data_IF_708606612845
#
_entry.id   IF_708606612845
#
_cell.length_a   1.000
_cell.length_b   1.000
_cell.length_c   1.000
_cell.angle_alpha   90.00
_cell.angle_beta   90.00
_cell.angle_gamma   90.00
#
_symmetry.space_group_name_H-M   'P 1'
#
loop_
_entity.id
_entity.type
_entity.pdbx_description
1 polymer ?
#
# COMPACT_ATOMS: atom_id res chain seq x y z
N UNK A 1 -21.55 -6.04 27.02
CA UNK A 1 -20.62 -6.56 26.14
C UNK A 1 -21.28 -6.59 24.69
N UNK A 2 -22.64 -7.44 24.77
CA UNK A 2 -23.35 -7.95 23.74
C UNK A 2 -24.33 -6.63 23.40
N UNK A 3 -24.52 -5.62 23.87
CA UNK A 3 -25.11 -4.52 23.81
C UNK A 3 -24.53 -3.63 22.67
N UNK A 4 -23.33 -3.57 22.43
CA UNK A 4 -22.46 -2.91 21.59
C UNK A 4 -21.80 -3.51 20.54
N UNK A 5 -22.44 -4.45 20.29
CA UNK A 5 -22.20 -5.49 19.10
C UNK A 5 -22.64 -4.68 17.62
N UNK A 6 -23.16 -3.57 17.57
CA UNK A 6 -24.03 -3.53 16.65
C UNK A 6 -23.42 -1.76 16.51
N UNK A 7 -23.26 -1.39 15.13
CA UNK A 7 -22.65 0.02 15.14
C UNK A 7 -23.34 0.96 15.95
N UNK A 8 -24.66 1.13 16.12
CA UNK A 8 -25.72 1.83 17.25
C UNK A 8 -25.28 1.67 18.60
N UNK A 9 -25.26 0.32 18.89
CA UNK A 9 -23.95 -0.04 21.21
C UNK A 9 -22.79 0.54 20.48
N UNK A 10 -21.89 0.19 19.65
CA UNK A 10 -20.73 0.99 19.41
C UNK A 10 -20.85 2.69 19.84
N UNK A 11 -21.61 3.38 18.96
CA UNK A 11 -21.59 4.71 19.38
C UNK A 11 -22.24 5.06 20.82
N UNK A 12 -23.14 4.16 21.31
CA UNK A 12 -23.51 4.43 22.67
C UNK A 12 -22.32 3.84 23.39
N UNK A 13 -21.94 2.84 23.66
CA UNK A 13 -20.14 2.70 23.93
C UNK A 13 -19.40 3.78 24.06
N UNK A 14 -19.24 4.19 22.46
CA UNK A 14 -18.09 5.80 22.74
C UNK A 14 -18.78 7.34 23.61
N UNK A 15 -20.19 7.27 23.35
CA UNK A 15 -20.61 8.30 24.00
C UNK A 15 -20.28 7.89 25.90
N UNK A 16 -20.70 6.95 26.26
CA UNK A 16 -20.23 6.54 27.66
C UNK A 16 -19.24 6.60 27.82
N UNK A 17 -17.86 6.47 27.21
CA UNK A 17 -16.28 6.33 27.19
C UNK A 17 -16.35 8.06 27.37
N UNK A 18 -16.77 8.98 26.34
CA UNK A 18 -16.97 10.31 26.68
C UNK A 18 -17.35 10.96 27.70
N UNK A 19 -18.55 10.69 28.25
CA UNK A 19 -19.23 11.12 29.31
C UNK A 19 -17.89 10.28 30.60
N UNK A 20 -17.79 9.66 30.75
CA UNK A 20 -16.74 9.05 31.92
C UNK A 20 -15.51 10.14 32.06
N UNK A 21 -14.93 10.35 30.68
CA UNK A 21 -13.62 11.09 30.51
C UNK A 21 -14.11 12.73 30.78
N UNK A 22 -14.96 12.82 30.54
CA UNK A 22 -15.40 14.54 31.23
C UNK A 22 -15.59 14.66 31.91
N UNK A 23 -15.85 13.33 33.00
CA UNK A 23 -16.27 13.40 34.57
C UNK A 23 -14.87 13.57 34.78
N UNK A 24 -14.18 12.49 34.66
CA UNK A 24 -12.76 12.07 35.33
C UNK A 24 -11.88 13.52 34.62
N UNK A 25 -12.32 14.05 33.90
CA UNK A 25 -10.85 14.98 33.49
C UNK A 25 -11.51 16.81 33.25
N UNK A 26 -12.51 16.73 33.71
CA UNK A 26 -12.94 18.39 33.65
C UNK A 26 -12.01 19.48 32.99
N UNK A 27 -11.25 19.48 33.31
CA UNK A 27 -10.35 20.60 32.76
C UNK A 27 -9.31 19.83 31.88
N UNK A 28 -9.25 18.85 30.84
CA UNK A 28 -8.76 18.82 30.06
C UNK A 28 -9.02 19.85 28.65
N UNK A 29 -7.69 20.44 28.58
CA UNK A 29 -7.68 21.39 27.51
C UNK A 29 -8.03 20.77 26.00
N UNK A 30 -9.03 21.13 25.52
CA UNK A 30 -9.46 20.24 24.08
C UNK A 30 -8.20 20.82 23.01
N UNK A 31 -7.39 21.39 23.11
CA UNK A 31 -6.43 21.93 22.10
C UNK A 31 -5.44 20.73 22.26
N UNK A 32 -5.11 20.19 23.48
CA UNK A 32 -4.29 18.72 23.36
C UNK A 32 -4.96 17.80 22.18
N UNK A 33 -5.80 17.38 22.35
CA UNK A 33 -6.43 16.26 21.75
C UNK A 33 -7.10 16.54 19.76
N UNK A 34 -6.98 17.69 20.05
CA UNK A 34 -7.32 18.60 18.39
C UNK A 34 -6.20 19.82 18.12
N UNK A 35 -5.42 19.57 17.41
CA UNK A 35 -3.89 20.13 17.12
C UNK A 35 -4.43 20.80 15.98
N UNK A 36 -5.11 20.80 15.12
CA UNK A 36 -4.88 21.57 13.73
C UNK A 36 -6.27 22.72 13.89
N UNK A 37 -6.68 22.58 15.24
CA UNK A 37 -7.95 23.24 15.83
C UNK A 37 -9.28 23.35 14.66
N UNK A 38 -9.60 22.53 14.12
CA UNK A 38 -10.81 22.26 12.92
C UNK A 38 -11.91 22.14 14.43
N UNK A 39 -12.25 21.56 15.32
CA UNK A 39 -13.08 21.20 16.79
C UNK A 39 -13.33 20.27 16.51
N UNK A 40 -12.67 18.87 16.11
CA UNK A 40 -12.59 17.34 15.68
C UNK A 40 -11.59 16.76 17.04
N UNK A 41 -11.03 15.95 17.44
CA UNK A 41 -10.48 15.54 18.03
C UNK A 41 -9.20 14.82 16.85
N UNK A 42 -8.26 14.96 16.86
CA UNK A 42 -7.26 14.54 15.95
C UNK A 42 -7.73 12.87 15.83
N UNK A 43 -7.76 11.85 17.03
CA UNK A 43 -7.69 10.70 16.82
C UNK A 43 -8.50 10.12 18.37
N UNK A 44 -9.63 8.97 18.28
CA UNK A 44 -9.68 8.52 20.05
C UNK A 44 -9.44 6.91 19.58
N UNK A 45 -8.36 6.44 20.14
CA UNK A 45 -7.98 4.75 20.68
C UNK A 45 -8.69 4.26 21.17
N UNK A 46 -9.71 3.05 21.24
CA UNK A 46 -10.17 2.57 22.29
C UNK A 46 -9.71 1.32 22.17
N UNK A 47 -9.03 0.64 23.20
CA UNK A 47 -8.03 -0.81 23.79
C UNK A 47 -9.47 -1.17 24.70
N UNK A 48 -10.14 -2.16 24.04
CA UNK A 48 -10.88 -2.94 24.13
C UNK A 48 -10.52 -4.37 25.27
N UNK A 49 -10.61 -4.05 26.22
CA UNK A 49 -10.49 -5.90 26.97
C UNK A 49 -11.82 -6.40 27.00
N UNK A 50 -11.61 -7.60 25.89
CA UNK A 50 -13.03 -8.74 25.97
C UNK A 50 -12.95 -9.98 25.66
N UNK A 51 -13.47 -10.98 26.40
CA UNK A 51 -13.18 -12.25 26.44
C UNK A 51 -13.49 -13.12 24.61
N UNK A 52 -12.51 -13.15 23.95
CA UNK A 52 -12.93 -13.42 22.75
C UNK A 52 -13.82 -14.36 22.36
N UNK A 53 -14.83 -13.95 22.30
CA UNK A 53 -16.07 -14.90 21.59
C UNK A 53 -16.34 -14.31 20.08
N UNK A 54 -15.63 -13.60 19.39
CA UNK A 54 -15.52 -13.38 17.63
C UNK A 54 -16.42 -11.99 17.36
N UNK A 55 -16.68 -11.58 18.43
CA UNK A 55 -17.46 -10.50 17.85
C UNK A 55 -17.11 -8.72 17.71
N UNK A 56 -16.28 -8.44 18.55
CA UNK A 56 -15.12 -7.35 18.28
C UNK A 56 -14.19 -7.75 17.49
N UNK A 57 -14.42 -6.90 16.02
CA UNK A 57 -13.06 -7.19 15.36
C UNK A 57 -12.12 -5.36 15.40
N UNK A 58 -11.24 -5.62 15.20
CA UNK A 58 -10.38 -4.60 15.41
C UNK A 58 -10.62 -3.73 14.31
N UNK A 59 -11.02 -2.35 14.32
CA UNK A 59 -11.55 -1.79 12.83
C UNK A 59 -10.94 -0.02 13.33
N UNK A 60 -10.85 0.58 12.31
CA UNK A 60 -11.38 2.03 12.44
C UNK A 60 -12.61 2.93 11.79
N UNK A 61 -13.30 3.74 12.48
CA UNK A 61 -14.99 4.32 12.14
C UNK A 61 -14.90 5.71 12.40
N UNK A 62 -15.98 6.56 12.36
CA UNK A 62 -16.00 7.87 12.36
C UNK A 62 -17.61 7.91 13.40
N UNK A 63 -17.33 8.28 14.93
CA UNK A 63 -18.33 8.27 15.48
C UNK A 63 -19.24 9.89 15.15
N UNK A 64 -19.03 10.91 14.55
CA UNK A 64 -19.35 11.94 14.08
C UNK A 64 -19.02 12.94 15.32
N UNK A 65 -19.96 14.19 14.96
CA UNK A 65 -19.33 15.19 15.78
C UNK A 65 -20.53 15.95 16.89
N UNK A 66 -21.40 14.92 17.47
CA UNK A 66 -22.53 14.90 18.18
C UNK A 66 -21.96 14.45 19.76
N UNK A 67 -20.65 13.56 19.61
CA UNK A 67 -20.48 13.55 20.91
C UNK A 67 -19.10 14.11 21.41
N UNK A 68 -18.54 14.65 22.30
CA UNK A 68 -17.65 15.51 22.72
C UNK A 68 -16.91 15.11 23.72
N UNK A 69 -14.90 14.80 23.63
CA UNK A 69 -14.32 14.94 24.74
C UNK A 69 -13.78 16.42 25.07
N UNK A 70 -13.62 16.84 26.17
CA UNK A 70 -13.39 18.61 26.41
C UNK A 70 -13.96 19.40 25.35
N UNK A 71 -15.34 19.27 24.89
CA UNK A 71 -15.82 20.19 23.90
C UNK A 71 -15.41 20.25 22.55
N UNK A 72 -14.38 19.30 22.29
CA UNK A 72 -14.07 18.90 20.38
C UNK A 72 -14.95 17.77 20.63
N UNK A 73 -15.71 17.36 19.08
CA UNK A 73 -16.44 15.92 18.07
C UNK A 73 -15.41 15.19 18.42
N UNK A 74 -15.69 13.98 18.11
CA UNK A 74 -15.22 12.85 18.41
C UNK A 74 -15.35 12.45 16.99
N UNK A 75 -14.58 12.38 15.68
CA UNK A 75 -14.38 12.31 14.58
C UNK A 75 -13.84 10.78 14.38
N UNK A 76 -12.72 10.53 13.72
CA UNK A 76 -11.97 9.31 13.92
C UNK A 76 -11.95 8.71 15.10
N UNK A 77 -12.14 7.06 14.79
CA UNK A 77 -11.90 6.82 16.24
C UNK A 77 -11.20 5.16 15.71
N UNK A 78 -10.12 4.59 16.30
CA UNK A 78 -9.90 3.06 16.38
C UNK A 78 -9.97 2.22 17.41
N UNK A 79 -11.38 1.23 17.30
CA UNK A 79 -11.22 0.23 18.50
C UNK A 79 -10.24 -1.32 18.33
N UNK A 80 -9.45 -1.15 19.04
CA UNK A 80 -8.86 -2.70 19.20
C UNK A 80 -9.08 -3.23 20.24
N UNK A 81 -9.25 -4.36 20.01
CA UNK A 81 -9.51 -5.52 20.77
C UNK A 81 -7.82 -6.34 21.34
N UNK A 82 -8.12 -6.33 22.92
CA UNK A 82 -7.06 -7.31 23.12
C UNK A 82 -7.40 -8.93 23.66
N UNK A 83 -7.09 -9.82 22.85
CA UNK A 83 -7.46 -11.34 23.00
C UNK A 83 -6.89 -11.97 24.14
N UNK A 84 -7.58 -12.66 25.14
CA UNK A 84 -7.03 -13.66 25.90
C UNK A 84 -6.60 -14.48 25.59
N UNK A 85 -5.36 -15.49 25.48
CA UNK A 85 -4.99 -16.52 25.63
C UNK A 85 -5.28 -17.43 26.13
N UNK A 86 -5.66 -18.43 26.40
CA UNK A 86 -6.02 -19.32 26.99
C UNK A 86 -4.22 -20.44 27.27
N UNK A 87 -3.77 -20.48 26.65
CA UNK A 87 -2.23 -20.82 26.95
C UNK A 87 -1.44 -19.82 27.58
N UNK A 88 -1.37 -18.71 27.54
CA UNK A 88 -0.24 -17.58 28.47
C UNK A 88 -1.28 -17.39 29.32
N UNK A 89 -2.21 -17.42 29.82
CA UNK A 89 -3.22 -16.75 30.85
C UNK A 89 -3.00 -15.22 31.27
N UNK A 90 -2.84 -14.54 29.42
CA UNK A 90 -2.89 -13.31 29.48
C UNK A 90 -3.62 -12.56 28.17
N UNK A 91 -4.00 -11.32 28.48
CA UNK A 91 -4.26 -10.68 27.21
C UNK A 91 -3.81 -10.35 26.34
N UNK A 92 -3.49 -10.40 24.81
CA UNK A 92 -2.25 -10.09 24.08
C UNK A 92 -3.04 -8.67 23.61
N UNK A 93 -2.43 -7.81 23.02
CA UNK A 93 -2.38 -6.59 22.73
C UNK A 93 -1.53 -6.85 20.93
N UNK A 94 -2.16 -6.41 20.24
CA UNK A 94 -1.43 -6.71 18.69
C UNK A 94 -1.60 -5.27 17.98
N UNK A 95 0.24 -5.06 18.47
CA UNK A 95 0.54 -3.72 18.31
C UNK A 95 0.24 -3.56 16.41
N UNK A 96 0.34 -4.55 15.96
CA UNK A 96 0.40 -4.41 14.15
C UNK A 96 -1.01 -4.17 14.12
N UNK A 97 -1.94 -4.95 14.65
CA UNK A 97 -3.49 -4.63 14.46
C UNK A 97 -3.50 -3.14 14.69
N UNK A 98 -3.36 -2.38 15.32
CA UNK A 98 -3.12 -1.35 15.95
C UNK A 98 -2.58 -0.47 15.16
N UNK A 99 -1.61 -0.26 14.70
CA UNK A 99 -0.82 0.40 13.66
C UNK A 99 -2.03 0.64 12.47
N UNK A 100 -2.26 -0.66 12.01
CA UNK A 100 -2.95 -1.03 10.46
C UNK A 100 -4.30 0.13 11.04
N UNK A 101 -4.65 0.27 11.58
CA UNK A 101 -6.13 1.03 12.35
C UNK A 101 -5.98 2.29 12.35
N UNK A 102 -4.61 3.02 12.94
CA UNK A 102 -3.97 4.29 13.46
C UNK A 102 -3.67 4.76 11.87
N UNK A 103 -3.68 3.90 11.06
CA UNK A 103 -3.18 4.18 9.54
C UNK A 103 -4.36 5.21 8.88
N UNK A 104 -5.60 4.06 8.88
CA UNK A 104 -6.90 4.63 8.10
C UNK A 104 -7.18 5.87 8.96
N UNK A 105 -6.30 6.50 9.95
CA UNK A 105 -6.93 7.75 10.25
C UNK A 105 -6.42 9.02 9.41
N UNK A 106 -5.38 8.81 8.88
CA UNK A 106 -4.65 9.40 7.56
C UNK A 106 -5.41 9.42 6.26
N UNK A 107 -6.68 8.77 6.34
CA UNK A 107 -7.05 8.59 4.95
C UNK A 107 -6.91 7.33 4.22
N UNK A 108 -5.98 6.70 4.75
CA UNK A 108 -5.35 5.25 3.88
C UNK A 108 -6.60 4.24 3.52
N UNK A 109 -6.51 3.78 2.98
CA UNK A 109 -7.81 2.43 2.37
C UNK A 109 -6.57 1.08 2.81
N UNK A 110 -7.58 -0.05 2.70
CA UNK A 110 -6.95 -1.03 3.21
C UNK A 110 -6.21 -1.66 1.82
N UNK A 111 -5.62 -2.22 1.46
CA UNK A 111 -4.80 -2.86 0.41
C UNK A 111 -4.87 -4.06 -0.10
N UNK A 112 -5.73 -4.67 0.43
CA UNK A 112 -6.18 -6.74 0.60
C UNK A 112 -7.76 -6.56 0.10
N UNK A 113 -7.68 -7.66 -1.17
CA UNK A 113 -9.58 -7.64 -1.74
C UNK A 113 -10.07 -8.10 -0.87
N UNK A 114 -11.38 -7.99 -0.31
CA UNK A 114 -12.28 -8.85 0.76
C UNK A 114 -13.05 -9.49 -0.90
N UNK A 115 -13.08 -10.79 -0.51
CA UNK A 115 -14.11 -11.81 -1.06
C UNK A 115 -15.32 -11.77 -0.33
N UNK A 116 -16.04 -11.08 -0.13
CA UNK A 116 -17.28 -11.30 0.34
C UNK A 116 -18.15 -12.79 0.69
N UNK A 117 -17.67 -14.03 -0.43
CA UNK A 117 -18.32 -14.78 -0.89
C UNK A 117 -17.78 -15.94 0.00
N UNK A 118 -16.26 -15.82 -0.30
CA UNK A 118 -15.23 -17.21 0.32
C UNK A 118 -14.81 -16.78 1.82
N UNK A 119 -14.79 -15.39 1.74
CA UNK A 119 -14.26 -15.09 3.43
C UNK A 119 -12.82 -14.82 3.34
N UNK A 120 -11.97 -15.37 2.20
CA UNK A 120 -10.67 -15.07 1.95
C UNK A 120 -10.26 -13.38 1.24
N UNK A 121 -9.18 -13.53 2.09
CA UNK A 121 -8.14 -11.51 1.81
C UNK A 121 -7.26 -12.08 0.64
N UNK A 122 -7.50 -11.58 -0.41
CA UNK A 122 -6.42 -11.59 -1.40
C UNK A 122 -5.40 -10.58 -1.42
N UNK A 123 -3.85 -10.70 -1.07
CA UNK A 123 -3.44 -9.25 -0.66
C UNK A 123 -2.53 -9.02 -1.91
N UNK A 124 -2.89 -8.04 -2.89
CA UNK A 124 -2.54 -7.87 -3.98
C UNK A 124 -0.49 -7.19 -3.64
N UNK A 125 -0.51 -6.53 -2.24
CA UNK A 125 0.25 -6.10 -1.99
C UNK A 125 1.30 -6.82 -0.99
N UNK A 126 0.96 -8.11 -0.70
CA UNK A 126 1.32 -9.04 -0.13
C UNK A 126 1.45 -8.31 1.67
N UNK A 127 2.59 -8.69 2.17
CA UNK A 127 3.42 -8.25 3.18
C UNK A 127 4.15 -7.35 3.33
N UNK A 128 4.46 -6.54 1.97
CA UNK A 128 4.90 -5.19 2.41
C UNK A 128 4.46 -3.79 2.23
N UNK A 129 3.03 -3.98 2.86
CA UNK A 129 2.54 -2.95 3.87
C UNK A 129 1.33 -3.42 4.81
N UNK A 130 1.28 -2.36 5.90
CA UNK A 130 0.83 -3.07 6.91
C UNK A 130 -0.79 -3.07 6.57
N UNK A 131 -1.28 -2.30 5.82
CA UNK A 131 -2.73 -2.49 4.84
C UNK A 131 -3.05 -3.49 4.13
N UNK A 132 -1.88 -4.10 3.58
CA UNK A 132 -2.49 -5.52 3.07
C UNK A 132 -2.76 -6.40 4.10
N UNK A 133 -2.28 -6.57 5.06
CA UNK A 133 -2.41 -7.54 5.68
C UNK A 133 -2.36 -7.23 7.48
N UNK A 134 -3.16 -7.04 8.34
CA UNK A 134 -3.42 -6.64 9.24
C UNK A 134 -2.55 -8.10 10.29
N UNK A 135 -1.68 -7.79 11.22
CA UNK A 135 -0.98 -8.54 11.88
C UNK A 135 1.09 -9.11 11.43
N UNK A 136 0.79 -8.52 10.09
CA UNK A 136 2.34 -8.27 9.65
C UNK A 136 3.39 -7.03 10.28
N UNK A 137 4.06 -7.07 10.02
CA UNK A 137 5.28 -6.42 10.35
C UNK A 137 5.96 -5.31 9.31
N UNK A 138 5.42 -4.99 8.06
CA UNK A 138 6.06 -4.41 7.50
C UNK A 138 6.14 -2.85 7.63
N UNK A 139 7.16 -2.39 7.24
CA UNK A 139 7.77 -1.34 6.90
C UNK A 139 6.61 -0.32 5.83
N UNK A 140 5.45 0.37 6.03
CA UNK A 140 4.24 1.19 4.70
C UNK A 140 5.59 1.13 3.71
N UNK A 141 5.10 0.78 2.65
CA UNK A 141 5.39 1.54 1.13
C UNK A 141 5.75 2.97 1.12
N UNK A 142 6.48 3.02 0.37
CA UNK A 142 6.75 4.78 0.24
C UNK A 142 5.37 5.76 -0.27
N UNK A 143 4.66 5.16 -0.92
CA UNK A 143 3.39 5.91 -1.54
C UNK A 143 2.77 5.83 -0.49
N UNK A 144 2.22 5.02 0.86
CA UNK A 144 1.55 5.12 2.19
C UNK A 144 2.32 5.86 2.69
N UNK A 145 3.69 5.77 3.23
CA UNK A 145 4.60 7.04 3.87
C UNK A 145 4.42 8.41 2.92
N UNK A 146 4.24 8.42 1.67
CA UNK A 146 4.02 9.32 1.18
C UNK A 146 2.82 10.04 1.76
N UNK A 147 1.06 9.32 1.37
CA UNK A 147 0.09 9.82 1.81
C UNK A 147 -0.02 10.13 3.80
N UNK A 148 0.54 9.28 4.07
CA UNK A 148 0.55 10.37 5.82
C UNK A 148 1.56 11.06 5.89
N UNK A 149 2.06 11.63 4.88
CA UNK A 149 3.16 12.85 5.05
C UNK A 149 4.62 12.72 5.69
N UNK A 150 4.96 11.37 5.73
CA UNK A 150 6.09 10.82 6.20
C UNK A 150 7.58 11.23 5.82
N UNK A 151 6.90 10.53 4.07
CA UNK A 151 8.26 11.30 2.62
C UNK A 151 8.03 11.81 1.80
N UNK A 152 8.55 12.08 0.64
CA UNK A 152 7.91 12.39 -0.33
C UNK A 152 8.76 11.37 -1.38
N UNK A 153 8.23 11.40 -2.48
CA UNK A 153 8.53 10.29 -3.73
C UNK A 153 8.47 11.15 -4.41
N UNK A 154 9.80 11.18 -5.08
CA UNK A 154 10.19 12.13 -6.25
C UNK A 154 9.93 11.59 -7.79
N UNK A 155 9.32 12.01 -8.80
CA UNK A 155 9.09 11.63 -10.19
C UNK A 155 10.41 11.82 -10.94
N UNK A 156 10.41 10.59 -11.55
CA UNK A 156 12.03 10.71 -13.08
C UNK A 156 10.81 10.53 -14.19
N UNK A 157 11.55 11.24 -15.31
CA UNK A 157 11.04 11.52 -16.41
C UNK A 157 10.68 10.10 -16.95
N UNK A 158 10.44 9.24 -18.01
CA UNK A 158 10.50 8.37 -18.48
C UNK A 158 11.73 8.31 -19.21
N UNK A 159 12.71 8.42 -18.96
CA UNK A 159 14.01 8.08 -19.70
C UNK A 159 14.95 7.47 -19.23
N UNK A 160 15.61 6.78 -20.78
CA UNK A 160 16.65 5.44 -19.94
C UNK A 160 17.57 6.44 -19.03
N UNK A 161 18.45 6.16 -17.97
CA UNK A 161 18.59 6.34 -16.55
C UNK A 161 19.47 5.87 -15.26
N UNK A 162 20.04 5.66 -15.03
CA UNK A 162 21.04 5.16 -13.69
C UNK A 162 20.57 5.56 -12.94
N UNK A 163 19.75 5.17 -11.64
CA UNK A 163 19.12 5.71 -10.03
C UNK A 163 20.28 5.23 -9.01
N UNK A 164 20.38 5.71 -7.57
CA UNK A 164 20.58 5.33 -6.43
C UNK A 164 19.05 5.43 -5.62
N UNK A 165 18.72 4.54 -5.15
CA UNK A 165 18.26 4.57 -3.86
C UNK A 165 18.60 4.09 -2.31
N UNK A 166 18.33 4.57 -0.68
CA UNK A 166 18.74 4.49 -0.04
C UNK A 166 17.96 3.65 0.95
N UNK A 167 18.49 3.05 2.15
CA UNK A 167 17.44 2.65 3.00
C UNK A 167 16.46 3.73 3.42
N UNK A 168 15.23 3.62 4.10
CA UNK A 168 14.25 4.48 4.59
C UNK A 168 14.93 5.00 6.14
N UNK A 169 15.79 4.78 6.32
CA UNK A 169 16.63 5.08 7.74
C UNK A 169 17.74 6.64 7.08
N UNK A 170 18.05 6.08 6.09
CA UNK A 170 19.14 7.08 6.05
C UNK A 170 17.98 8.27 4.87
N UNK A 171 17.36 8.10 4.11
CA UNK A 171 16.74 8.85 3.80
C UNK A 171 15.79 9.79 5.06
N UNK A 172 15.73 8.94 5.85
CA UNK A 172 15.06 10.17 7.12
C UNK A 172 15.83 10.96 7.73
N UNK A 173 17.24 10.45 7.69
CA UNK A 173 17.87 10.91 7.99
C UNK A 173 18.84 12.45 7.28
N UNK A 174 18.59 11.93 5.44
CA UNK A 174 19.60 12.88 4.89
C UNK A 174 18.41 13.12 4.10
N UNK A 175 17.38 13.61 3.85
CA UNK A 175 16.30 13.98 2.78
C UNK A 175 16.62 14.88 1.40
N UNK A 176 18.31 14.22 1.00
CA UNK A 176 19.03 14.25 -0.57
C UNK A 176 18.76 13.22 -0.72
N UNK A 177 18.64 12.19 0.08
CA UNK A 177 18.50 10.57 -0.27
C UNK A 177 16.95 10.22 -0.50
N UNK A 178 16.98 9.33 -1.13
CA UNK A 178 15.83 8.62 -1.51
C UNK A 178 15.57 7.36 -1.40
N UNK A 179 14.77 6.83 -0.91
CA UNK A 179 14.19 5.43 -0.62
C UNK A 179 13.42 4.99 -1.98
N UNK A 180 12.93 5.51 -2.59
CA UNK A 180 12.13 5.26 -3.54
C UNK A 180 11.95 6.27 -4.63
N UNK A 181 11.74 5.77 -6.05
CA UNK A 181 11.23 6.79 -7.17
C UNK A 181 10.17 6.27 -7.53
N UNK A 182 9.25 7.50 -8.32
CA UNK A 182 8.06 7.17 -9.07
C UNK A 182 8.43 7.21 -10.51
N UNK A 183 7.59 6.44 -11.68
CA UNK A 183 7.53 6.89 -12.71
C UNK A 183 6.26 6.71 -13.64
N UNK A 184 6.07 7.78 -14.83
CA UNK A 184 4.66 7.52 -15.23
C UNK A 184 5.29 7.36 -16.93
N UNK A 185 5.08 6.01 -17.37
CA UNK A 185 5.17 5.74 -18.79
C UNK A 185 3.65 5.96 -19.47
N UNK A 186 3.77 6.55 -20.60
CA UNK A 186 2.85 7.07 -21.42
C UNK A 186 1.54 7.00 -21.86
N UNK A 187 1.28 5.33 -21.49
CA UNK A 187 0.19 4.55 -22.17
C UNK A 187 -1.02 4.55 -21.06
N UNK A 188 -1.14 5.49 -20.15
CA UNK A 188 -1.88 5.43 -18.61
C UNK A 188 -1.47 6.76 -18.38
N UNK A 189 -3.27 8.01 -18.49
CA UNK A 189 -3.30 9.09 -17.57
C UNK A 189 -3.15 8.73 -16.23
N UNK A 190 -3.48 7.70 -16.02
CA UNK A 190 -3.45 7.90 -13.81
C UNK A 190 -2.02 6.61 -13.45
N UNK A 191 -2.24 6.04 -13.90
CA UNK A 191 -1.33 4.94 -13.30
C UNK A 191 0.10 5.19 -13.30
N UNK A 192 0.97 4.60 -12.32
CA UNK A 192 2.28 4.82 -12.20
C UNK A 192 2.89 3.96 -11.75
N UNK A 193 4.45 3.83 -11.81
CA UNK A 193 4.88 2.53 -10.91
C UNK A 193 6.07 2.96 -10.13
N UNK A 194 6.03 2.45 -8.98
CA UNK A 194 7.23 2.44 -7.94
C UNK A 194 8.41 2.10 -7.79
N UNK A 195 9.75 2.52 -7.67
CA UNK A 195 10.53 1.41 -7.51
C UNK A 195 10.93 1.91 -5.96
N UNK A 196 11.20 1.00 -5.12
CA UNK A 196 11.34 0.83 -4.07
C UNK A 196 12.40 0.26 -3.40
N UNK A 197 13.77 0.83 -2.87
CA UNK A 197 14.85 0.10 -1.77
C UNK A 197 14.10 -0.68 -0.35
N UNK A 198 14.04 -1.59 -0.37
CA UNK A 198 13.78 -2.66 1.01
C UNK A 198 15.06 -3.20 1.40
N UNK A 199 15.30 -3.33 3.00
CA UNK A 199 16.53 -3.84 3.31
C UNK A 199 16.07 -4.80 4.43
N UNK A 200 16.82 -5.31 4.15
CA UNK A 200 16.64 -7.14 5.46
C UNK A 200 17.20 -6.67 6.42
N UNK A 201 16.91 -6.06 8.03
CA UNK A 201 18.15 -5.73 8.21
C UNK A 201 17.11 -5.38 9.95
N UNK A 202 18.16 -5.71 10.77
CA UNK A 202 17.72 -5.61 12.61
C UNK A 202 16.77 -4.26 12.77
N UNK A 203 17.40 -3.00 12.10
CA UNK A 203 17.09 -2.31 12.72
C UNK A 203 15.44 -1.63 12.25
N UNK A 204 15.21 -2.51 11.37
CA UNK A 204 13.61 -2.41 11.03
C UNK A 204 13.01 -3.62 11.04
N UNK A 205 13.33 -3.89 12.83
CA UNK A 205 12.07 -5.56 12.92
C UNK A 205 11.05 -5.47 11.96
N UNK A 206 10.55 -4.33 11.47
CA UNK A 206 9.41 -4.16 10.33
C UNK A 206 9.46 -4.91 9.19
N UNK A 207 10.32 -4.67 8.47
CA UNK A 207 10.89 -5.59 7.05
C UNK A 207 11.47 -6.84 7.93
N UNK A 208 11.53 -7.17 8.99
CA UNK A 208 12.12 -8.82 9.42
C UNK A 208 11.33 -9.29 9.96
N UNK A 209 10.40 -9.79 9.09
CA UNK A 209 9.19 -10.85 9.22
C UNK A 209 10.38 -11.61 8.19
N UNK A 210 11.06 -12.59 8.90
CA UNK A 210 12.00 -13.58 8.20
C UNK A 210 11.09 -14.45 6.85
N UNK A 211 9.98 -14.30 6.57
CA UNK A 211 9.50 -14.49 5.32
C UNK A 211 8.67 -13.49 4.09
N UNK A 212 9.29 -12.26 4.78
CA UNK A 212 9.26 -11.49 3.31
C UNK A 212 9.68 -10.65 3.03
N UNK A 213 11.20 -10.11 3.77
CA UNK A 213 12.31 -9.81 2.69
C UNK A 213 13.64 -10.66 2.93
N UNK A 214 13.16 -11.73 1.92
CA UNK A 214 14.81 -12.56 1.92
C UNK A 214 15.80 -11.79 1.76
N UNK A 215 15.94 -10.88 0.98
CA UNK A 215 16.87 -10.27 0.85
C UNK A 215 16.77 -8.11 0.77
N UNK A 216 17.99 -7.98 0.87
CA UNK A 216 17.65 -6.64 0.45
C UNK A 216 17.63 -6.39 -1.08
N UNK A 217 16.75 -5.63 -1.37
CA UNK A 217 16.84 -5.12 -3.00
C UNK A 217 15.90 -4.21 -3.32
N UNK A 218 15.56 -3.80 -4.76
CA UNK A 218 14.27 -3.38 -4.64
C UNK A 218 13.10 -3.91 -5.04
N UNK A 219 11.74 -3.43 -4.87
CA UNK A 219 10.51 -4.07 -4.95
C UNK A 219 9.92 -2.73 -6.26
N UNK A 220 9.40 -3.85 -6.89
CA UNK A 220 8.34 -2.47 -8.12
C UNK A 220 7.20 -2.64 -7.65
N UNK A 221 6.42 -2.03 -7.85
CA UNK A 221 4.97 -1.52 -7.68
C UNK A 221 3.95 -0.66 -8.71
N UNK A 222 3.08 -0.69 -8.91
CA UNK A 222 1.56 0.05 -9.65
C UNK A 222 1.11 0.95 -8.59
N UNK A 223 0.61 2.08 -8.83
CA UNK A 223 -0.47 2.51 -7.95
C UNK A 223 -1.20 3.00 -9.53
N UNK A 224 -2.59 3.25 -8.97
CA UNK A 224 -3.56 3.24 -9.87
C UNK A 224 -4.54 4.43 -8.60
N UNK A 225 -4.41 5.66 -9.20
CA UNK A 225 -5.12 6.62 -8.12
C UNK A 225 -6.90 6.67 -8.26
N UNK A 226 -7.02 6.58 -9.57
CA UNK A 226 -8.64 6.00 -9.85
C UNK A 226 -8.75 5.77 -8.36
N UNK A 227 -7.94 4.70 -7.79
CA UNK A 227 -9.44 3.37 -6.46
C UNK A 227 -8.59 3.96 -5.28
N UNK A 228 -7.85 5.36 -5.20
CA UNK A 228 -7.28 5.84 -4.15
C UNK A 228 -8.03 5.52 -2.61
N UNK A 229 -9.58 6.31 -2.99
CA UNK A 229 -10.25 6.34 -2.05
C UNK A 229 -11.19 4.89 -1.18
N UNK A 230 -10.59 3.62 -2.27
CA UNK A 230 -11.40 2.32 -2.39
C UNK A 230 -10.39 1.34 -1.99
N UNK A 231 -9.06 1.51 -2.01
CA UNK A 231 -8.06 0.54 -1.73
C UNK A 231 -8.27 -0.67 -2.97
N UNK A 232 -8.00 -1.48 -2.57
CA UNK A 232 -7.48 -2.65 -3.20
C UNK A 232 -9.53 -3.81 -2.80
N UNK A 233 -10.05 -2.92 -2.35
CA UNK A 233 -11.20 -3.72 -1.76
C UNK A 233 -12.05 -4.76 -2.52
N UNK A 234 -12.17 -4.30 -3.62
CA UNK A 234 -12.93 -4.19 -4.78
C UNK A 234 -12.91 -5.00 -6.07
N UNK A 235 -11.50 -5.82 -5.69
CA UNK A 235 -10.91 -6.07 -7.24
C UNK A 235 -10.31 -5.26 -8.07
N UNK A 236 -10.53 -4.00 -8.07
CA UNK A 236 -9.17 -3.31 -8.86
C UNK A 236 -8.70 -2.48 -7.91
N UNK A 237 -7.53 -2.88 -8.31
CA UNK A 237 -6.27 -2.57 -7.40
C UNK A 237 -5.67 -1.38 -7.35
N UNK A 238 -5.61 -0.10 -5.92
CA UNK A 238 -4.89 0.78 -5.61
C UNK A 238 -3.71 0.71 -6.00
N UNK A 239 -3.25 -0.51 -5.35
CA UNK A 239 -1.71 -0.81 -5.38
C UNK A 239 -1.38 -2.17 -5.60
N UNK A 240 -0.12 -2.78 -6.29
CA UNK A 240 -0.24 -3.84 -6.98
C UNK A 240 1.25 -4.12 -6.69
N UNK A 241 1.80 -4.69 -6.33
CA UNK A 241 3.47 -4.72 -5.73
C UNK A 241 3.57 -6.37 -6.97
N UNK A 242 4.03 -6.34 -7.85
CA UNK A 242 5.10 -7.07 -8.72
C UNK A 242 5.57 -8.40 -8.49
N UNK A 243 5.36 -9.42 -8.80
CA UNK A 243 5.62 -10.55 -8.02
C UNK A 243 6.45 -11.43 -9.54
N UNK A 244 7.64 -12.45 -9.26
CA UNK A 244 8.19 -13.51 -10.87
C UNK A 244 6.89 -14.34 -10.84
N UNK A 245 6.53 -14.49 -11.91
CA UNK A 245 5.80 -15.69 -12.20
C UNK A 245 4.05 -15.34 -11.55
N UNK A 246 3.67 -14.20 -11.25
CA UNK A 246 2.59 -13.93 -11.01
C UNK A 246 1.94 -13.79 -12.53
N UNK A 247 1.09 -14.62 -12.49
CA UNK A 247 -0.17 -14.63 -13.78
C UNK A 247 -1.38 -14.04 -13.65
N UNK A 248 -0.93 -13.09 -12.54
CA UNK A 248 -2.38 -12.77 -11.71
C UNK A 248 -3.40 -11.21 -11.35
N UNK A 249 -2.59 -10.21 -12.63
CA UNK A 249 -3.08 -9.01 -12.45
C UNK A 249 -4.47 -8.95 -12.42
N UNK A 250 -4.87 -10.29 -13.05
CA UNK A 250 -6.82 -10.36 -12.95
C UNK A 250 -7.15 -11.50 -12.44
N UNK A 251 -6.45 -12.11 -11.47
CA UNK A 251 -6.65 -13.70 -11.22
C UNK A 251 -7.75 -13.24 -9.90
N UNK A 252 -8.88 -14.24 -10.24
CA UNK A 252 -9.92 -15.05 -9.31
C UNK A 252 -8.96 -14.76 -7.97
N UNK A 253 -10.02 -14.77 -7.04
CA UNK A 253 -9.43 -14.55 -5.54
C UNK A 253 -8.74 -16.24 -5.31
N UNK A 254 -7.70 -15.86 -4.00
CA UNK A 254 -7.22 -17.40 -3.97
C UNK A 254 -5.48 -17.66 -4.66
N UNK A 255 -5.16 -16.86 -5.70
CA UNK A 255 -3.87 -17.57 -6.73
C UNK A 255 -2.99 -15.91 -6.07
N UNK A 256 -3.51 -15.11 -5.91
CA UNK A 256 -3.14 -13.45 -5.30
C UNK A 256 -2.37 -14.12 -4.11
N UNK A 257 -3.41 -14.72 -3.39
CA UNK A 257 -2.66 -14.87 -1.87
C UNK A 257 -2.09 -16.03 -1.78
N UNK A 258 -1.89 -17.16 -2.93
CA UNK A 258 -0.53 -18.13 -3.18
C UNK A 258 0.75 -17.67 -3.91
N UNK A 259 0.34 -16.35 -4.29
CA UNK A 259 1.51 -15.88 -4.86
C UNK A 259 2.29 -15.21 -3.66
N UNK A 260 3.08 -15.88 -3.11
CA UNK A 260 3.24 -15.76 -1.47
C UNK A 260 4.59 -15.29 -1.66
N UNK A 261 5.08 -13.76 -1.06
CA UNK A 261 5.76 -13.09 -0.38
C UNK A 261 7.29 -13.36 -0.19
N UNK A 262 7.95 -14.47 -1.07
CA UNK A 262 8.81 -14.98 -1.24
C UNK A 262 9.36 -14.44 -1.85
N UNK A 263 9.18 -13.46 -2.99
CA UNK A 263 10.22 -13.09 -4.31
C UNK A 263 9.90 -12.15 -4.96
N UNK A 264 9.56 -10.81 -4.21
CA UNK A 264 9.43 -9.82 -5.33
C UNK A 264 10.33 -8.34 -5.20
N UNK A 265 11.46 -8.95 -4.39
CA UNK A 265 12.89 -8.34 -4.41
C UNK A 265 13.62 -8.88 -5.43
N UNK A 266 14.24 -7.89 -6.22
CA UNK A 266 14.99 -7.71 -7.15
C UNK A 266 16.92 -6.83 -6.24
N UNK A 267 17.33 -8.30 -6.63
CA UNK A 267 18.61 -7.70 -6.11
C UNK A 267 20.03 -8.36 -6.89
N UNK A 268 21.15 -8.29 -6.59
CA UNK A 268 22.37 -8.79 -7.03
C UNK A 268 22.35 -10.18 -7.50
N UNK A 269 21.41 -11.61 -7.03
CA UNK A 269 21.32 -12.35 -7.44
C UNK A 269 19.87 -12.62 -8.59
N UNK A 270 19.06 -11.48 -8.50
CA UNK A 270 18.18 -11.63 -9.06
C UNK A 270 17.76 -10.08 -9.90
N UNK A 271 18.62 -9.90 -10.77
CA UNK A 271 18.34 -8.81 -10.99
C UNK A 271 18.04 -7.67 -11.93
N UNK A 272 16.56 -8.62 -12.81
CA UNK A 272 16.19 -7.52 -13.81
C UNK A 272 14.57 -7.65 -13.40
N UNK A 273 13.82 -6.80 -13.79
CA UNK A 273 12.23 -6.93 -14.37
C UNK A 273 11.92 -6.04 -14.81
N UNK A 274 11.12 -6.63 -15.88
CA UNK A 274 10.19 -5.84 -17.14
C UNK A 274 10.93 -6.14 -18.00
N UNK A 275 10.30 -5.45 -19.49
CA UNK A 275 10.66 -5.62 -20.32
C UNK A 275 10.58 -4.47 -21.92
N UNK A 276 11.55 -4.56 -22.46
CA UNK A 276 11.08 -3.33 -23.92
C UNK A 276 10.28 -3.56 -24.28
N UNK A 277 10.15 -5.37 -24.86
CA UNK A 277 8.81 -5.76 -25.29
C UNK A 277 7.74 -5.39 -25.16
N UNK A 278 6.58 -4.48 -25.54
CA UNK A 278 6.00 -4.12 -25.53
C UNK A 278 4.54 -5.13 -25.49
N UNK A 279 4.71 -6.51 -26.40
CA UNK A 279 4.24 -7.79 -26.81
C UNK A 279 4.16 -8.53 -25.59
N UNK A 280 5.33 -8.03 -24.53
CA UNK A 280 5.37 -9.43 -23.67
C UNK A 280 4.11 -8.97 -22.39
N UNK A 281 3.77 -10.40 -21.74
CA UNK A 281 2.43 -10.67 -21.28
C UNK A 281 3.26 -10.60 -19.90
N UNK A 282 2.69 -10.34 -18.91
CA UNK A 282 2.58 -10.60 -17.28
C UNK A 282 3.31 -11.65 -16.79
N UNK A 283 3.29 -13.13 -17.07
CA UNK A 283 3.49 -14.03 -17.22
C UNK A 283 4.93 -14.23 -17.45
N UNK A 284 5.72 -13.22 -18.48
CA UNK A 284 6.73 -13.26 -18.87
C UNK A 284 7.93 -11.96 -17.91
N UNK A 285 7.50 -11.68 -16.95
CA UNK A 285 7.82 -10.54 -15.51
C UNK A 285 7.86 -9.15 -16.69
N UNK A 286 6.68 -9.09 -17.10
CA UNK A 286 6.85 -7.39 -17.49
C UNK A 286 5.87 -6.87 -16.27
N UNK A 287 6.33 -5.60 -16.45
CA UNK A 287 6.02 -4.34 -15.33
C UNK A 287 4.50 -3.92 -16.31
N UNK A 288 2.98 -4.16 -16.56
CA UNK A 288 2.02 -4.36 -17.06
C UNK A 288 1.19 -3.25 -15.97
N UNK A 289 0.29 -2.07 -16.48
CA UNK A 289 -0.76 -1.64 -16.61
C UNK A 289 -1.51 -3.00 -15.83
N UNK A 290 -2.59 -1.92 -14.81
CA UNK A 290 -4.13 -2.77 -14.82
C UNK A 290 -5.04 -3.54 -15.53
N UNK A 291 -4.77 -3.00 -17.35
CA UNK A 291 -5.42 -3.59 -18.35
C UNK A 291 -4.37 -4.48 -18.51
N UNK A 292 -3.06 -4.50 -18.20
CA UNK A 292 -3.04 -6.27 -18.70
C UNK A 292 -1.97 -5.65 -19.63
N UNK A 293 -1.72 -4.45 -19.93
CA UNK A 293 -0.54 -3.91 -21.50
C UNK A 293 0.79 -3.55 -20.81
N UNK A 294 1.92 -4.46 -21.13
CA UNK A 294 3.29 -3.66 -20.98
C UNK A 294 3.28 -2.35 -20.57
N UNK A 295 4.41 -2.19 -19.44
CA UNK A 295 5.12 -0.48 -19.45
C UNK A 295 5.50 -0.51 -20.42
N UNK A 296 6.59 -1.55 -21.25
CA UNK A 296 7.84 -0.89 -21.46
C UNK A 296 9.07 -0.90 -20.27
N UNK A 297 8.31 -0.98 -19.41
CA UNK A 297 10.00 -0.33 -18.51
C UNK A 297 10.81 -1.73 -18.55
N UNK A 298 11.87 -1.47 -18.40
CA UNK A 298 13.09 -2.55 -18.00
C UNK A 298 13.81 -1.97 -17.24
N UNK A 299 13.85 -2.80 -15.65
CA UNK A 299 14.65 -2.44 -14.77
C UNK A 299 16.06 -3.19 -14.35
N UNK A 300 17.17 -3.05 -14.30
CA UNK A 300 18.02 -3.46 -13.47
C UNK A 300 18.66 -2.92 -12.56
N UNK A 301 19.00 -4.31 -11.51
CA UNK A 301 19.69 -3.64 -10.43
C UNK A 301 21.64 -3.87 -10.61
N UNK A 302 21.82 -3.19 -10.78
CA UNK A 302 23.47 -2.75 -11.34
C UNK A 302 24.89 -2.86 -10.14
N UNK A 303 24.46 -2.92 -9.55
CA UNK A 303 25.22 -2.42 -7.70
C UNK A 303 24.06 -2.33 -6.52
N UNK A 304 24.53 -3.11 -5.52
CA UNK A 304 24.15 -3.52 -4.33
C UNK A 304 25.15 -3.07 -3.09
N UNK A 305 25.05 -1.62 -2.34
CA UNK A 305 25.68 -1.84 -1.23
C UNK A 305 24.98 -1.79 -0.26
N UNK A 306 25.63 -1.52 1.10
CA UNK A 306 25.12 -1.69 2.58
C UNK A 306 23.80 -1.05 2.55
N UNK A 307 24.03 0.22 2.45
CA UNK A 307 22.37 0.91 2.70
C UNK A 307 22.23 1.87 1.17
N UNK A 308 22.38 1.12 0.15
CA UNK A 308 22.03 1.51 -1.28
C UNK A 308 22.21 0.37 -2.08
N UNK A 309 21.31 0.60 -3.32
CA UNK A 309 20.93 -0.05 -4.47
C UNK A 309 20.96 1.10 -5.28
N UNK A 310 22.17 0.68 -6.83
CA UNK A 310 21.59 1.21 -8.06
C UNK A 310 21.50 0.37 -9.21
N UNK A 311 20.22 1.19 -9.94
CA UNK A 311 20.02 0.47 -10.73
C UNK A 311 19.70 1.25 -12.09
N UNK A 312 19.43 0.68 -13.33
CA UNK A 312 18.98 1.20 -14.52
C UNK A 312 17.72 1.26 -15.09
N UNK A 313 17.01 2.14 -15.30
CA UNK A 313 15.79 2.02 -15.81
C UNK A 313 15.99 2.09 -17.52
N UNK A 314 14.96 1.48 -18.19
CA UNK A 314 15.16 1.62 -19.72
C UNK A 314 14.08 1.96 -20.36
N UNK A 315 13.65 2.40 -21.52
CA UNK A 315 12.23 2.65 -21.93
C UNK A 315 12.08 2.26 -23.11
N UNK A 316 11.10 1.56 -24.10
CA UNK A 316 10.98 1.35 -25.53
C UNK A 316 11.00 2.81 -25.78
N UNK A 317 11.46 2.79 -27.39
CA UNK A 317 11.02 4.17 -28.06
C UNK A 317 9.61 4.74 -28.25
N UNK A 318 9.36 5.49 -27.72
CA UNK A 318 7.75 6.29 -27.68
C UNK A 318 7.52 7.22 -28.78
N UNK A 319 8.82 7.33 -29.68
CA UNK A 319 8.58 8.41 -30.56
C UNK A 319 7.02 8.54 -31.87
N UNK A 320 6.05 7.00 -31.44
CA UNK A 320 5.35 7.03 -32.65
C UNK A 320 3.90 6.93 -31.58
N UNK A 321 4.24 7.18 -30.51
CA UNK A 321 3.19 7.28 -29.02
C UNK A 321 1.72 7.89 -28.96
N UNK A 322 1.74 8.78 -29.73
CA UNK A 322 0.43 9.48 -29.95
C UNK A 322 -0.80 8.72 -31.57
N UNK A 323 0.20 8.41 -32.32
CA UNK A 323 -0.21 7.42 -33.06
C UNK A 323 -1.02 6.11 -32.01
N UNK A 324 -0.31 5.20 -30.80
CA UNK A 324 -0.35 4.53 -30.26
C UNK A 324 -1.51 4.99 -29.88
N UNK A 325 -1.65 5.81 -28.42
CA UNK A 325 -2.73 6.67 -27.86
C UNK A 325 -3.67 6.47 -28.93
N UNK A 326 -4.16 6.75 -30.24
CA UNK A 326 -5.09 6.73 -30.94
C UNK A 326 -5.62 5.62 -31.79
N UNK A 327 -4.80 4.33 -31.90
CA UNK A 327 -5.12 3.48 -32.09
C UNK A 327 -5.76 2.63 -30.37
N UNK A 328 -4.77 3.09 -29.54
CA UNK A 328 -5.40 2.24 -27.87
C UNK A 328 -7.11 2.46 -27.79
N UNK A 329 -6.98 4.00 -28.40
CA UNK A 329 -8.42 4.38 -27.66
C UNK A 329 -9.64 4.05 -28.73
N UNK A 330 -9.58 3.63 -30.09
CA UNK A 330 -9.99 3.19 -31.33
C UNK A 330 -10.94 2.25 -31.03
N UNK A 331 -10.62 1.04 -30.25
CA UNK A 331 -11.14 -0.21 -30.18
C UNK A 331 -10.86 -0.83 -28.52
N UNK A 332 -11.11 0.24 -27.80
CA UNK A 332 -11.06 -0.12 -26.05
C UNK A 332 -9.44 -0.73 -25.41
N UNK A 333 -8.66 -0.90 -26.38
CA UNK A 333 -7.46 -1.72 -26.26
C UNK A 333 -6.95 -2.94 -27.04
N UNK A 334 -8.04 -3.52 -27.61
CA UNK A 334 -7.98 -4.69 -28.67
C UNK A 334 -7.02 -4.27 -29.94
N UNK A 335 -7.24 -3.32 -30.14
CA UNK A 335 -6.46 -2.48 -31.42
C UNK A 335 -5.11 -2.94 -31.71
N UNK A 336 -4.35 -2.77 -30.31
CA UNK A 336 -2.95 -3.25 -30.22
C UNK A 336 -2.89 -4.83 -30.41
N UNK A 337 -3.64 -5.41 -30.17
CA UNK A 337 -3.20 -6.76 -29.49
C UNK A 337 -2.56 -7.68 -30.64
N UNK A 338 -1.21 -7.86 -30.62
CA UNK A 338 -0.25 -8.34 -31.79
C UNK A 338 0.72 -7.51 -32.48
N UNK A 339 0.85 -6.25 -32.35
CA UNK A 339 1.00 -5.44 -33.10
C UNK A 339 2.44 -4.83 -32.33
N UNK A 340 3.27 -5.05 -32.97
CA UNK A 340 5.00 -4.43 -31.76
C UNK A 340 4.80 -2.98 -32.40
N UNK A 341 5.47 -2.29 -31.46
CA UNK A 341 5.76 -0.79 -31.11
C UNK A 341 6.36 -0.17 -32.37
N UNK A 342 7.40 -1.67 -33.18
CA UNK A 342 8.46 -1.28 -34.04
C UNK A 342 7.38 -1.25 -35.72
N UNK A 343 6.75 -1.99 -35.53
CA UNK A 343 6.04 -2.13 -36.55
C UNK A 343 4.58 -1.12 -36.99
N UNK A 344 4.37 -0.36 -36.16
CA UNK A 344 3.59 0.79 -36.27
C UNK A 344 4.44 2.25 -37.01
N UNK A 345 3.89 2.45 -38.20
CA UNK A 345 4.95 3.47 -39.47
C UNK A 345 3.75 4.53 -39.28
N UNK A 346 4.06 5.73 -39.63
CA UNK A 346 3.57 6.73 -39.99
C UNK A 346 3.65 6.32 -41.76
N UNK A 347 2.84 7.36 -42.38
CA UNK A 347 2.34 7.46 -43.83
C UNK A 347 3.57 8.06 -44.48
N UNK A 348 4.59 8.72 -43.77
CA UNK A 348 5.83 9.32 -44.24
C UNK A 348 7.15 8.33 -44.14
N UNK A 349 6.81 7.20 -43.70
CA UNK A 349 8.00 6.46 -43.15
C UNK A 349 8.02 5.49 -44.17
#
# INVERSE_FOLDING_TARGET
VDEYKSAVGEIQMIKEIAGQLNAKYPNLDGRTIDRDNDGIADNLMIIAQVQSNGHFVAHSANAGNDTKIAGKGIGPYNLIETTFSDTSGYYGFNIHTAAHEYIHTFGVPDYYRQNYISETRDTPVGLWDPMGVPGGRPMPLAVTREAIGWTTVDEIQPQNGVYTLYEASAAYADKTKKPAVKVKPPFSPTEYFVIEYRKKGERYKFDTLDQTAPADGIIVYRVNPVYKDEGNLRGNDYIYVYRPNDTSITASAGEIGKAQIGLPVYSAARQEIGSLDLNQTITDNAVCYSDGRNSGIHIKVTEQNVNSVKFSIEFPDYTNMDLWKSLANADGGNALSGIKASEVKTAAD
#
